data_IF_113480474923
#
_entry.id   IF_113480474923
#
_cell.length_a   1.000
_cell.length_b   1.000
_cell.length_c   1.000
_cell.angle_alpha   90.00
_cell.angle_beta   90.00
_cell.angle_gamma   90.00
#
_symmetry.space_group_name_H-M   'P 1'
#
loop_
_entity.id
_entity.type
_entity.pdbx_description
1 polymer ?
#
# COMPACT_ATOMS: atom_id res chain seq x y z
N UNK A 1 13.94 -39.52 -17.51
CA UNK A 1 14.27 -38.87 -16.40
C UNK A 1 14.40 -39.59 -15.84
N UNK A 2 15.28 -39.78 -14.81
CA UNK A 2 15.64 -41.19 -13.43
C UNK A 2 14.45 -40.02 -12.56
N UNK A 3 13.22 -40.98 -11.92
CA UNK A 3 12.85 -40.18 -10.74
C UNK A 3 13.48 -40.49 -9.24
N UNK A 4 13.71 -39.53 -8.98
CA UNK A 4 14.48 -38.83 -7.24
C UNK A 4 13.52 -39.16 -6.63
N UNK A 5 14.16 -39.90 -5.76
CA UNK A 5 12.83 -40.54 -4.69
C UNK A 5 13.94 -40.02 -2.61
N UNK A 6 13.47 -39.12 -2.53
CA UNK A 6 13.95 -39.25 -0.77
C UNK A 6 13.13 -40.47 -0.11
N UNK A 7 13.91 -41.26 0.49
CA UNK A 7 14.26 -42.22 1.26
C UNK A 7 14.97 -41.97 2.57
N UNK A 8 14.07 -42.99 3.84
CA UNK A 8 15.04 -43.10 4.87
C UNK A 8 16.49 -43.63 5.02
N UNK A 9 17.31 -43.66 5.12
CA UNK A 9 18.57 -44.99 5.18
C UNK A 9 19.10 -44.94 6.73
N UNK A 10 19.69 -46.55 6.69
CA UNK A 10 19.95 -46.98 8.23
C UNK A 10 21.58 -47.28 8.44
N UNK A 11 22.37 -46.27 9.37
CA UNK A 11 23.65 -46.27 9.58
C UNK A 11 23.69 -47.65 10.22
N UNK A 12 25.30 -47.65 10.33
CA UNK A 12 25.42 -49.61 10.93
C UNK A 12 25.54 -49.09 12.66
N UNK A 13 25.19 -47.87 12.93
CA UNK A 13 24.50 -47.82 14.64
C UNK A 13 23.22 -48.15 14.52
N UNK A 14 22.67 -48.06 13.42
CA UNK A 14 20.87 -47.93 13.74
C UNK A 14 20.38 -46.74 13.59
N UNK A 15 20.70 -45.04 13.59
CA UNK A 15 20.67 -44.03 13.13
C UNK A 15 20.16 -43.59 11.61
N UNK A 16 18.72 -43.51 11.50
CA UNK A 16 18.29 -43.07 10.49
C UNK A 16 18.63 -41.82 9.80
N UNK A 17 18.77 -41.65 8.96
CA UNK A 17 19.14 -40.32 7.83
C UNK A 17 18.79 -40.08 6.61
N UNK A 18 17.87 -38.56 6.17
CA UNK A 18 17.59 -38.92 4.92
C UNK A 18 18.57 -38.55 3.74
N UNK A 19 17.66 -39.79 2.68
CA UNK A 19 19.11 -39.96 1.25
C UNK A 19 17.86 -39.62 0.03
N UNK A 20 18.84 -38.93 -0.87
CA UNK A 20 18.08 -39.24 -2.62
C UNK A 20 18.43 -40.61 -2.94
N UNK A 21 17.81 -40.91 -3.61
CA UNK A 21 18.45 -42.11 -4.63
C UNK A 21 17.47 -42.02 -6.14
N UNK A 22 18.69 -41.79 -7.02
CA UNK A 22 18.18 -41.70 -8.44
C UNK A 22 19.00 -43.03 -8.86
N UNK A 23 17.92 -43.83 -9.50
CA UNK A 23 17.94 -45.18 -10.64
C UNK A 23 18.16 -44.74 -12.48
N UNK A 24 19.36 -44.93 -12.57
CA UNK A 24 19.37 -44.86 -13.97
C UNK A 24 19.96 -46.50 -14.60
N UNK A 25 19.03 -46.73 -15.35
CA UNK A 25 19.28 -47.42 -16.64
C UNK A 25 20.43 -47.61 -17.61
N UNK A 26 21.22 -48.21 -17.57
CA UNK A 26 22.38 -48.86 -18.05
C UNK A 26 22.47 -49.42 -18.88
N UNK A 27 22.41 -49.60 -20.86
CA UNK A 27 22.32 -50.57 -21.85
C UNK A 27 23.94 -51.00 -21.53
N UNK A 28 24.41 -52.86 -21.74
CA UNK A 28 25.14 -52.90 -22.01
C UNK A 28 25.13 -54.13 -23.24
N UNK A 29 26.05 -54.90 -23.49
CA UNK A 29 25.89 -55.85 -24.98
C UNK A 29 25.20 -57.06 -23.67
N UNK A 30 25.57 -57.25 -22.52
CA UNK A 30 25.55 -57.92 -21.66
C UNK A 30 23.83 -58.35 -20.82
N UNK A 31 23.36 -57.02 -21.34
CA UNK A 31 22.12 -56.65 -20.62
C UNK A 31 21.70 -55.61 -20.08
N UNK A 32 20.86 -55.35 -19.42
CA UNK A 32 20.76 -53.51 -19.07
C UNK A 32 21.11 -53.77 -17.40
N UNK A 33 21.68 -53.07 -16.98
CA UNK A 33 22.12 -52.86 -15.54
C UNK A 33 21.73 -51.70 -14.92
N UNK A 34 21.44 -51.03 -13.71
CA UNK A 34 21.13 -50.20 -13.09
C UNK A 34 21.89 -49.50 -11.95
N UNK A 35 22.01 -48.11 -12.75
CA UNK A 35 23.31 -47.52 -11.56
C UNK A 35 22.71 -46.75 -10.55
N UNK A 36 22.71 -47.43 -9.61
CA UNK A 36 21.68 -46.24 -8.18
C UNK A 36 23.31 -45.61 -7.66
N UNK A 37 22.78 -43.95 -7.59
CA UNK A 37 23.08 -42.77 -7.56
C UNK A 37 22.19 -42.51 -6.00
N UNK A 38 23.49 -42.27 -4.43
CA UNK A 38 22.63 -42.49 -3.34
C UNK A 38 23.58 -41.20 -2.61
N UNK A 39 22.63 -40.30 -1.99
CA UNK A 39 23.35 -38.74 -1.72
C UNK A 39 22.24 -38.81 -0.61
N UNK A 40 23.21 -38.25 0.68
CA UNK A 40 22.80 -38.35 2.01
C UNK A 40 22.51 -36.51 2.07
N UNK A 41 20.80 -36.15 1.75
CA UNK A 41 20.75 -35.06 2.29
C UNK A 41 20.56 -34.40 3.75
N UNK A 42 21.34 -34.90 4.92
CA UNK A 42 20.79 -34.83 6.20
C UNK A 42 21.46 -33.31 6.50
N UNK A 43 22.54 -32.41 5.68
CA UNK A 43 22.62 -31.13 5.82
C UNK A 43 21.84 -30.59 5.01
N UNK A 44 21.20 -30.52 4.06
CA UNK A 44 20.56 -30.06 3.27
C UNK A 44 19.20 -29.96 3.64
N UNK A 45 18.60 -30.48 4.10
CA UNK A 45 17.03 -30.59 5.28
C UNK A 45 17.73 -29.94 6.53
N UNK A 46 18.05 -29.78 7.09
CA UNK A 46 18.83 -28.92 8.32
C UNK A 46 18.29 -27.62 8.00
N UNK A 47 19.31 -27.21 6.75
CA UNK A 47 19.95 -25.78 6.38
C UNK A 47 17.87 -25.26 6.19
N UNK A 48 17.81 -26.09 5.42
CA UNK A 48 16.32 -25.93 4.72
C UNK A 48 15.15 -25.64 5.99
N UNK A 49 15.33 -26.85 6.73
CA UNK A 49 14.63 -26.45 8.30
C UNK A 49 14.61 -25.33 8.91
N UNK A 50 16.34 -25.08 8.78
CA UNK A 50 16.94 -23.50 9.67
C UNK A 50 16.04 -22.44 8.62
N UNK A 51 16.48 -22.21 7.80
CA UNK A 51 16.19 -21.16 7.11
C UNK A 51 14.43 -20.89 7.35
N UNK A 52 13.43 -21.85 7.10
CA UNK A 52 11.97 -21.95 7.43
C UNK A 52 11.86 -21.56 8.73
N UNK A 53 12.42 -21.64 9.75
CA UNK A 53 12.09 -21.25 10.85
C UNK A 53 12.11 -20.00 11.49
N UNK A 54 13.77 -19.54 10.75
CA UNK A 54 14.00 -18.17 10.73
C UNK A 54 13.18 -17.21 9.82
N UNK A 55 13.09 -17.81 8.86
CA UNK A 55 11.46 -16.88 7.86
C UNK A 55 10.46 -16.66 8.70
N UNK A 56 10.05 -17.66 9.18
CA UNK A 56 8.77 -17.72 10.11
C UNK A 56 9.04 -16.54 11.61
N UNK A 57 10.36 -17.00 12.10
CA UNK A 57 10.61 -16.00 12.97
C UNK A 57 10.53 -14.28 12.73
N UNK A 58 11.70 -14.21 11.21
CA UNK A 58 11.22 -12.50 11.18
C UNK A 58 10.41 -12.35 10.49
N UNK A 59 9.13 -13.33 10.23
CA UNK A 59 7.68 -12.48 9.49
C UNK A 59 7.02 -12.57 10.40
N UNK A 60 6.81 -13.18 11.77
CA UNK A 60 6.27 -12.62 13.15
C UNK A 60 6.71 -11.27 13.70
N UNK A 61 7.75 -11.34 13.79
CA UNK A 61 8.35 -10.05 14.33
C UNK A 61 7.99 -8.58 13.40
N UNK A 62 7.77 -8.93 12.17
CA UNK A 62 7.61 -7.66 11.10
C UNK A 62 5.87 -7.45 11.30
N UNK A 63 5.43 -8.95 11.77
CA UNK A 63 3.58 -8.79 11.83
C UNK A 63 3.50 -7.95 13.08
N UNK A 64 4.40 -7.67 14.28
CA UNK A 64 4.13 -7.50 15.68
C UNK A 64 4.79 -5.76 15.82
N UNK A 65 5.91 -5.89 14.62
CA UNK A 65 6.20 -4.23 14.58
C UNK A 65 4.90 -3.39 13.73
N UNK A 66 4.42 -3.98 12.91
CA UNK A 66 3.16 -3.32 12.03
C UNK A 66 2.28 -3.20 13.22
N UNK A 67 1.79 -4.27 13.94
CA UNK A 67 0.43 -3.55 14.71
C UNK A 67 1.09 -2.78 15.66
N UNK A 68 2.20 -2.75 15.86
CA UNK A 68 2.85 -1.53 17.33
C UNK A 68 2.76 -0.41 16.62
N UNK A 69 3.12 0.14 15.19
CA UNK A 69 2.64 0.98 14.83
C UNK A 69 1.45 1.25 14.24
N UNK A 70 0.31 0.54 14.24
CA UNK A 70 -1.05 1.02 13.67
C UNK A 70 -1.40 1.57 15.28
N UNK A 71 -1.35 0.51 16.40
CA UNK A 71 -2.05 0.82 18.10
C UNK A 71 -0.85 2.27 18.22
N UNK A 72 0.16 2.74 17.75
CA UNK A 72 0.76 4.03 18.21
C UNK A 72 -0.10 5.36 17.15
N UNK A 73 0.03 5.03 16.17
CA UNK A 73 -0.79 6.21 15.48
C UNK A 73 -2.16 5.82 15.60
N UNK A 74 -3.09 5.02 16.54
CA UNK A 74 -4.26 4.91 16.47
C UNK A 74 -4.22 6.23 18.17
N UNK A 75 -3.59 5.86 18.93
CA UNK A 75 -2.96 6.70 20.09
C UNK A 75 -2.80 8.27 19.46
N UNK A 76 -1.87 8.53 18.97
CA UNK A 76 -1.65 10.09 18.34
C UNK A 76 -3.13 10.38 17.57
N UNK A 77 -4.21 9.55 17.07
CA UNK A 77 -4.84 10.31 16.32
C UNK A 77 -6.17 10.44 17.32
N UNK A 78 -5.76 9.71 18.10
CA UNK A 78 -6.93 10.20 19.52
C UNK A 78 -6.34 11.68 20.60
N UNK A 79 -5.28 11.42 20.71
CA UNK A 79 -5.04 12.84 21.39
C UNK A 79 -5.02 14.03 20.36
N UNK A 80 -5.26 14.24 19.14
CA UNK A 80 -5.13 15.02 18.37
C UNK A 80 -6.69 15.32 18.46
N UNK A 81 -7.54 14.35 18.27
CA UNK A 81 -8.68 14.83 18.17
C UNK A 81 -9.64 15.17 19.66
N UNK A 82 -8.67 14.59 21.01
CA UNK A 82 -9.00 15.11 22.60
C UNK A 82 -8.23 16.80 22.04
N UNK A 83 -7.31 17.13 21.23
CA UNK A 83 -6.91 18.18 21.55
C UNK A 83 -7.37 19.39 20.15
N UNK A 84 -8.41 18.79 19.60
CA UNK A 84 -9.06 19.23 18.59
C UNK A 84 -10.50 19.60 19.00
N UNK A 85 -10.63 19.09 20.16
CA UNK A 85 -11.83 19.57 21.32
C UNK A 85 -11.48 20.53 21.85
N UNK A 86 -10.24 20.51 22.85
CA UNK A 86 -9.71 21.63 23.72
C UNK A 86 -9.15 23.02 23.27
N UNK A 87 -9.02 23.26 21.69
CA UNK A 87 -8.85 24.87 21.73
C UNK A 87 -9.82 25.36 20.61
N UNK A 88 -9.52 26.25 20.81
CA UNK A 88 -10.31 27.74 19.76
C UNK A 88 -10.78 27.56 18.33
N UNK A 89 -12.03 27.40 18.10
CA UNK A 89 -12.72 26.91 16.61
C UNK A 89 -12.20 27.15 15.75
N UNK A 90 -11.23 28.20 15.61
CA UNK A 90 -10.28 28.71 14.55
C UNK A 90 -8.75 28.25 14.48
N UNK A 91 -8.49 27.29 15.64
CA UNK A 91 -7.98 26.05 15.11
C UNK A 91 -8.04 24.37 15.10
N UNK A 92 -9.59 24.44 15.23
CA UNK A 92 -9.95 22.86 15.29
C UNK A 92 -9.23 22.11 14.19
N UNK A 93 -9.77 22.44 12.85
CA UNK A 93 -9.08 22.64 11.62
C UNK A 93 -8.05 21.61 11.81
N UNK A 94 -6.90 22.65 12.13
CA UNK A 94 -5.45 21.97 11.73
C UNK A 94 -5.19 20.63 12.45
N UNK A 95 -5.98 20.48 13.53
CA UNK A 95 -5.82 19.55 14.41
C UNK A 95 -6.72 18.37 13.74
N UNK A 96 -7.72 18.67 13.04
CA UNK A 96 -8.79 17.07 11.79
C UNK A 96 -7.68 16.89 10.73
N UNK A 97 -7.15 17.90 10.50
CA UNK A 97 -6.27 17.68 9.43
C UNK A 97 -5.17 17.02 9.35
N UNK A 98 -4.32 16.95 10.51
CA UNK A 98 -3.24 16.69 11.27
C UNK A 98 -3.84 14.88 11.16
N UNK A 99 -4.98 14.71 11.96
CA UNK A 99 -5.60 13.55 12.62
C UNK A 99 -5.57 12.65 11.04
N UNK A 100 -6.47 13.16 10.14
CA UNK A 100 -6.80 13.04 8.56
C UNK A 100 -5.48 11.78 8.10
N UNK A 101 -4.27 12.57 8.14
CA UNK A 101 -3.00 12.29 7.97
C UNK A 101 -2.04 11.10 8.78
N UNK A 102 -2.56 11.37 9.92
CA UNK A 102 -2.33 9.63 10.85
C UNK A 102 -3.12 8.55 10.41
N UNK A 103 -4.90 9.02 10.25
CA UNK A 103 -5.55 8.03 10.09
C UNK A 103 -5.24 7.08 8.40
N UNK A 104 -4.68 8.05 7.78
CA UNK A 104 -4.11 7.78 6.22
C UNK A 104 -3.12 6.65 6.65
N UNK A 105 -2.22 7.22 7.42
CA UNK A 105 -0.97 6.47 7.92
C UNK A 105 -1.32 5.00 8.29
N UNK A 106 -1.90 5.16 9.00
CA UNK A 106 -2.68 3.93 10.23
C UNK A 106 -3.57 2.71 8.89
N UNK A 107 -4.39 3.28 8.09
CA UNK A 107 -4.45 2.33 6.98
C UNK A 107 -3.60 1.74 6.00
N UNK A 108 -3.34 2.49 5.42
CA UNK A 108 -1.78 1.93 5.03
C UNK A 108 -1.20 0.98 5.62
N UNK A 109 -1.02 0.81 6.84
CA UNK A 109 0.05 -0.51 7.98
C UNK A 109 -1.22 -1.24 7.86
N UNK A 110 -2.29 -0.95 8.17
CA UNK A 110 -3.34 -1.80 8.13
C UNK A 110 -3.58 -2.99 6.72
N UNK A 111 -3.68 -2.49 5.44
CA UNK A 111 -3.77 -2.92 4.28
C UNK A 111 -2.82 -4.07 4.08
N UNK A 112 -1.14 -3.84 4.39
CA UNK A 112 -0.27 -4.09 4.11
C UNK A 112 -0.13 -5.31 4.75
N UNK A 113 -0.77 -5.30 6.30
CA UNK A 113 -0.86 -7.04 7.24
C UNK A 113 -2.09 -7.64 6.71
N UNK A 114 -2.89 -7.01 5.88
CA UNK A 114 -4.19 -8.11 5.57
C UNK A 114 -4.40 -8.93 4.92
N UNK A 115 -3.09 -8.43 3.36
CA UNK A 115 -2.79 -9.22 2.53
C UNK A 115 -1.58 -10.10 2.47
N UNK A 116 -0.92 -10.03 3.44
CA UNK A 116 0.54 -10.70 3.43
C UNK A 116 1.06 -10.96 2.95
N UNK A 117 0.87 -10.04 1.57
CA UNK A 117 2.28 -9.59 0.39
C UNK A 117 2.75 -8.46 0.78
N UNK A 118 4.03 -8.53 1.58
CA UNK A 118 4.38 -7.52 1.76
C UNK A 118 5.18 -6.18 0.74
N UNK A 119 4.83 -6.73 -0.24
CA UNK A 119 5.49 -6.02 -1.47
C UNK A 119 4.63 -4.77 -2.02
N UNK A 120 3.30 -5.12 -1.93
CA UNK A 120 2.34 -3.98 -2.71
C UNK A 120 0.99 -4.09 -2.14
N UNK A 121 0.33 -2.85 -2.29
CA UNK A 121 -1.18 -2.91 -1.92
C UNK A 121 -1.49 -2.29 -3.33
N UNK A 122 -2.92 -2.82 -3.37
CA UNK A 122 -4.06 -2.05 -4.54
C UNK A 122 -4.52 -0.44 -4.17
N UNK A 123 -4.12 0.34 -4.91
CA UNK A 123 -4.55 1.51 -5.05
C UNK A 123 -5.92 2.16 -4.72
N UNK A 124 -6.38 0.90 -5.93
CA UNK A 124 -8.22 1.23 -5.78
C UNK A 124 -8.84 0.99 -4.57
N UNK A 125 -8.16 -0.15 -3.41
CA UNK A 125 -8.85 -0.64 -2.16
C UNK A 125 -8.44 0.43 -1.56
N UNK A 126 -7.29 0.37 -1.52
CA UNK A 126 -6.42 1.82 -0.34
C UNK A 126 -7.14 2.70 -0.47
N UNK A 127 -7.66 3.55 -1.78
CA UNK A 127 -8.38 4.79 -1.82
C UNK A 127 -10.01 4.76 -1.46
N UNK A 128 -10.36 3.76 -1.79
CA UNK A 128 -11.78 3.59 -1.42
C UNK A 128 -12.10 3.66 -0.12
N UNK A 129 -11.44 2.71 0.67
CA UNK A 129 -11.23 2.75 2.17
C UNK A 129 -10.85 4.26 2.62
N UNK A 130 -9.49 4.65 2.09
CA UNK A 130 -9.30 5.87 3.02
C UNK A 130 -10.32 6.98 2.50
N UNK A 131 -11.23 7.36 1.22
CA UNK A 131 -12.22 8.40 0.46
C UNK A 131 -13.28 8.06 1.74
N UNK A 132 -13.54 7.14 2.03
CA UNK A 132 -14.70 6.51 3.02
C UNK A 132 -14.25 6.82 4.41
N UNK A 133 -13.30 6.76 4.91
CA UNK A 133 -12.76 7.55 6.19
C UNK A 133 -12.96 9.25 6.53
N UNK A 134 -12.24 10.00 5.21
CA UNK A 134 -12.21 11.08 5.11
C UNK A 134 -13.74 12.02 4.60
N UNK A 135 -14.85 10.84 4.01
CA UNK A 135 -15.96 11.30 4.20
C UNK A 135 -16.91 11.67 5.41
N UNK A 136 -16.14 10.59 6.35
CA UNK A 136 -17.29 10.28 7.28
C UNK A 136 -16.67 11.12 8.62
N UNK A 137 -15.54 11.58 8.47
CA UNK A 137 -14.54 12.73 9.67
C UNK A 137 -15.11 14.44 9.25
N UNK A 138 -15.79 14.83 8.15
CA UNK A 138 -16.22 15.95 7.58
C UNK A 138 -17.70 16.16 7.53
N UNK A 139 -18.81 15.05 6.72
CA UNK A 139 -19.84 15.25 6.74
C UNK A 139 -20.62 15.20 8.26
N UNK A 140 -20.11 14.66 9.31
CA UNK A 140 -20.69 14.88 10.68
C UNK A 140 -20.98 16.51 10.51
N UNK A 141 -22.05 17.11 10.47
CA UNK A 141 -22.67 18.47 10.92
C UNK A 141 -22.51 19.59 10.05
N UNK A 142 -21.96 19.20 8.56
CA UNK A 142 -22.40 19.61 7.08
C UNK A 142 -24.02 19.55 6.68
N UNK A 143 -24.86 20.63 6.33
CA UNK A 143 -25.76 19.93 5.27
C UNK A 143 -25.13 19.51 3.37
N UNK A 144 -23.97 19.87 3.28
CA UNK A 144 -23.45 19.27 2.58
C UNK A 144 -23.35 17.91 1.65
N UNK A 145 -24.11 17.67 0.99
CA UNK A 145 -24.12 16.55 0.14
C UNK A 145 -23.04 16.32 -1.16
N UNK A 146 -21.97 15.35 -0.49
CA UNK A 146 -20.56 15.36 -1.33
C UNK A 146 -20.35 13.77 -1.79
N UNK A 147 -21.11 13.31 -3.04
CA UNK A 147 -20.72 12.27 -3.31
C UNK A 147 -19.25 12.20 -3.65
N UNK A 148 -18.38 10.81 -3.35
CA UNK A 148 -17.60 10.31 -3.92
C UNK A 148 -17.44 9.29 -4.80
N UNK A 149 -16.92 9.36 -6.01
CA UNK A 149 -16.78 8.22 -6.73
C UNK A 149 -15.62 7.68 -7.02
N UNK A 150 -15.57 6.42 -6.89
CA UNK A 150 -14.18 6.05 -7.46
C UNK A 150 -14.79 5.33 -8.29
N UNK A 151 -13.74 5.73 -10.02
CA UNK A 151 -13.98 4.75 -11.28
C UNK A 151 -13.05 3.96 -11.06
N UNK A 152 -13.41 2.65 -11.16
CA UNK A 152 -12.49 1.18 -11.60
C UNK A 152 -11.21 1.24 -12.26
N UNK A 153 -10.17 0.63 -12.53
CA UNK A 153 -9.17 0.31 -13.56
C UNK A 153 -9.52 -0.57 -13.83
N UNK A 154 -8.93 -0.87 -15.07
CA UNK A 154 -9.71 -1.90 -15.74
C UNK A 154 -8.30 -3.13 -15.72
N UNK A 155 -7.11 -2.41 -15.37
CA UNK A 155 -5.92 -3.01 -14.51
C UNK A 155 -6.11 -3.02 -13.18
N UNK A 156 -4.82 -3.51 -12.37
CA UNK A 156 -5.25 -3.86 -11.01
C UNK A 156 -3.92 -2.69 -10.67
N UNK A 157 -4.06 -1.60 -10.44
CA UNK A 157 -2.89 -0.38 -10.15
C UNK A 157 -2.50 -1.00 -9.03
N UNK A 158 -1.15 -1.50 -8.82
CA UNK A 158 -0.35 -1.74 -7.49
C UNK A 158 0.33 -0.73 -6.80
N UNK A 159 0.30 -0.56 -6.02
CA UNK A 159 1.55 0.81 -5.14
C UNK A 159 2.36 -0.41 -4.03
N UNK A 160 3.64 -0.10 -4.14
CA UNK A 160 4.46 -0.56 -3.27
C UNK A 160 4.54 0.28 -1.96
N UNK A 161 5.46 -0.17 -0.90
CA UNK A 161 5.42 0.70 0.57
C UNK A 161 5.95 1.49 0.25
N UNK A 162 7.27 2.30 -0.47
CA UNK A 162 7.83 3.25 -0.87
C UNK A 162 6.26 4.48 -1.50
N UNK A 163 5.60 3.96 -2.41
CA UNK A 163 4.45 4.79 -2.84
C UNK A 163 3.34 4.89 -2.10
N UNK A 164 2.84 3.76 -1.46
CA UNK A 164 1.52 3.64 -0.59
C UNK A 164 1.92 4.95 0.34
N UNK A 165 2.42 5.63 1.00
CA UNK A 165 2.62 6.45 2.03
C UNK A 165 2.18 7.88 1.19
N UNK A 166 3.24 8.27 0.40
CA UNK A 166 3.19 9.38 -0.13
C UNK A 166 1.98 9.18 -0.92
N UNK A 167 1.52 8.70 -1.78
CA UNK A 167 0.28 8.12 -2.42
C UNK A 167 -1.06 8.61 -1.61
N UNK A 168 -0.95 8.31 -0.31
CA UNK A 168 -2.28 7.98 0.55
C UNK A 168 -2.11 9.70 1.34
N UNK A 169 -1.45 9.55 1.14
CA UNK A 169 -1.32 11.57 2.19
C UNK A 169 -1.46 12.24 1.48
N UNK A 170 -0.96 11.96 -0.44
CA UNK A 170 -1.55 12.97 -1.07
C UNK A 170 -3.17 12.89 -1.59
N UNK A 171 -3.48 11.92 -1.55
CA UNK A 171 -4.87 11.74 -1.83
C UNK A 171 -5.43 12.31 -0.52
N UNK A 172 -5.21 12.21 0.41
CA UNK A 172 -6.28 12.88 1.72
C UNK A 172 -5.46 14.76 1.46
N UNK A 173 -4.86 15.13 1.14
CA UNK A 173 -4.89 16.38 0.71
C UNK A 173 -5.54 16.51 -0.64
N UNK A 174 -5.61 16.28 -1.46
CA UNK A 174 -6.57 16.76 -2.88
C UNK A 174 -8.00 16.26 -2.25
N UNK A 175 -8.54 15.20 -1.26
CA UNK A 175 -9.95 15.03 -0.96
C UNK A 175 -10.34 16.21 -0.26
N UNK A 176 -9.50 16.52 0.87
CA UNK A 176 -9.75 16.85 1.67
C UNK A 176 -9.95 18.71 1.51
N UNK A 177 -9.08 19.03 0.28
CA UNK A 177 -9.21 20.36 0.08
C UNK A 177 -10.62 20.49 -0.80
N UNK A 178 -10.63 19.50 -1.39
CA UNK A 178 -11.99 19.55 -2.57
C UNK A 178 -13.29 19.54 -1.68
N UNK A 179 -13.19 18.73 -0.36
CA UNK A 179 -14.41 19.34 0.24
C UNK A 179 -14.56 20.47 1.22
N UNK A 180 -12.96 20.69 1.45
CA UNK A 180 -13.67 21.99 2.22
C UNK A 180 -13.47 23.25 1.17
N UNK A 181 -13.58 22.91 0.32
CA UNK A 181 -13.31 24.66 -0.40
C UNK A 181 -13.85 24.73 -2.02
N UNK A 182 -14.18 23.51 -2.71
CA UNK A 182 -14.56 23.41 -3.49
C UNK A 182 -16.63 23.71 -3.61
N UNK A 183 -17.10 23.06 -2.59
CA UNK A 183 -18.07 23.31 -2.71
C UNK A 183 -18.71 24.49 -1.25
N UNK A 184 -20.19 24.97 -1.94
CA UNK A 184 -20.51 25.96 -1.09
C UNK A 184 -22.21 25.27 -0.88
N UNK A 185 -23.06 26.21 0.16
CA UNK A 185 -23.72 25.24 1.33
C UNK A 185 -25.13 24.66 -0.11
N UNK A 186 -24.87 25.37 -1.04
CA UNK A 186 -25.98 25.22 -2.20
C UNK A 186 -25.91 24.27 -3.24
N UNK A 187 -25.23 23.28 -3.35
CA UNK A 187 -24.50 22.52 -4.23
C UNK A 187 -24.57 21.13 -3.83
N UNK A 188 -25.02 20.27 -4.76
CA UNK A 188 -24.46 18.53 -4.30
C UNK A 188 -23.15 18.31 -4.90
N UNK A 189 -22.29 18.17 -4.22
CA UNK A 189 -20.47 17.99 -4.65
C UNK A 189 -20.22 16.66 -5.24
N UNK A 190 -20.17 16.65 -6.55
CA UNK A 190 -18.96 15.36 -6.55
C UNK A 190 -17.34 15.52 -6.65
N UNK A 191 -16.84 14.58 -5.67
CA UNK A 191 -15.45 14.26 -6.13
C UNK A 191 -15.35 12.68 -7.14
N UNK A 192 -14.49 13.01 -8.06
CA UNK A 192 -14.06 12.08 -8.76
C UNK A 192 -12.87 11.42 -9.05
N UNK A 193 -12.62 10.25 -8.18
CA UNK A 193 -11.09 9.68 -8.29
C UNK A 193 -11.30 8.50 -9.18
N UNK A 194 -9.99 8.59 -10.52
CA UNK A 194 -9.97 7.98 -11.19
C UNK A 194 -8.69 7.46 -11.24
N UNK A 195 -8.50 6.29 -11.93
CA UNK A 195 -6.92 5.81 -11.87
C UNK A 195 -6.85 4.82 -13.00
N UNK A 196 -5.48 4.92 -13.86
CA UNK A 196 -5.27 4.24 -15.20
C UNK A 196 -3.97 4.07 -15.46
N UNK A 197 -3.45 2.87 -15.72
CA UNK A 197 -2.51 2.53 -16.11
C UNK A 197 -2.15 2.33 -17.53
N UNK A 198 -1.06 3.42 -17.85
CA UNK A 198 -0.62 3.30 -19.50
C UNK A 198 0.48 2.78 -19.70
N UNK A 199 1.18 1.65 -19.73
CA UNK A 199 2.28 1.43 -20.30
C UNK A 199 2.79 1.30 -18.90
N UNK A 200 4.22 1.75 -18.34
CA UNK A 200 4.76 1.87 -17.10
C UNK A 200 4.53 2.72 -16.30
N UNK A 201 3.43 3.67 -16.79
CA UNK A 201 3.15 4.88 -16.15
C UNK A 201 1.52 4.85 -15.69
N UNK A 202 1.43 4.76 -14.25
CA UNK A 202 0.22 5.12 -13.22
C UNK A 202 -0.36 6.34 -13.02
N UNK A 203 -1.34 6.72 -14.15
CA UNK A 203 -2.02 8.00 -13.58
C UNK A 203 -3.45 7.86 -12.93
N UNK A 204 -3.32 9.11 -12.01
CA UNK A 204 -4.53 8.96 -10.94
C UNK A 204 -4.95 10.48 -11.31
N UNK A 205 -6.16 10.50 -11.13
CA UNK A 205 -7.08 12.05 -11.79
C UNK A 205 -7.92 11.89 -10.77
N UNK A 206 -7.64 12.62 -9.78
CA UNK A 206 -8.89 13.72 -8.70
C UNK A 206 -9.70 14.87 -9.14
N UNK A 207 -10.55 14.32 -9.04
CA UNK A 207 -11.22 16.03 -9.56
C UNK A 207 -12.85 16.58 -9.15
N UNK A 208 -13.27 17.60 -8.71
CA UNK A 208 -14.19 18.24 -8.44
C UNK A 208 -14.83 18.84 -9.23
N UNK A 209 -16.43 18.70 -8.81
CA UNK A 209 -17.46 19.64 -10.14
C UNK A 209 -17.40 21.23 -8.78
N UNK A 210 -16.56 21.24 -8.18
CA UNK A 210 -17.07 22.15 -7.69
C UNK A 210 -16.54 23.78 -8.03
N UNK A 211 -16.30 25.03 -7.37
CA UNK A 211 -15.94 26.59 -7.89
C UNK A 211 -14.78 26.66 -8.44
N UNK A 212 -13.68 25.54 -8.86
CA UNK A 212 -12.31 25.54 -8.94
C UNK A 212 -12.07 26.18 -7.86
N UNK A 213 -10.30 26.36 -8.19
CA UNK A 213 -8.93 26.96 -7.55
C UNK A 213 -8.74 28.45 -8.24
N UNK A 214 -8.71 29.72 -7.33
CA UNK A 214 -7.98 30.76 -8.10
C UNK A 214 -6.92 30.76 -8.72
N UNK A 215 -6.38 31.64 -9.51
CA UNK A 215 -5.17 31.53 -10.59
C UNK A 215 -4.11 31.85 -10.03
N UNK A 216 -4.54 32.71 -8.61
CA UNK A 216 -3.58 33.52 -8.29
C UNK A 216 -2.78 32.18 -6.94
N UNK A 217 -3.98 31.25 -7.00
CA UNK A 217 -3.20 30.17 -6.03
C UNK A 217 -2.17 28.95 -6.62
N UNK A 218 -0.81 29.02 -6.34
CA UNK A 218 0.57 28.25 -6.71
C UNK A 218 0.39 26.57 -6.19
N UNK A 219 0.49 25.09 -6.57
CA UNK A 219 1.04 24.13 -5.41
C UNK A 219 2.54 25.16 -4.91
N UNK A 220 2.38 24.70 -3.34
CA UNK A 220 3.80 24.80 -2.95
C UNK A 220 4.05 26.81 -1.93
N UNK A 221 2.88 27.56 -2.84
CA UNK A 221 3.69 28.58 -2.52
C UNK A 221 2.78 29.53 -1.70
N UNK A 222 1.44 28.44 -1.43
CA UNK A 222 0.58 29.20 0.03
C UNK A 222 0.52 28.92 1.46
N UNK A 223 -0.05 29.49 2.06
CA UNK A 223 -0.23 29.67 3.91
C UNK A 223 -0.57 28.47 4.53
N UNK A 224 -1.66 27.72 3.59
CA UNK A 224 -2.19 26.37 4.41
C UNK A 224 -1.07 25.36 3.91
N UNK A 225 -0.86 24.50 5.53
CA UNK A 225 0.14 23.39 5.45
C UNK A 225 -0.22 22.35 4.31
N UNK A 226 -1.10 21.96 3.51
CA UNK A 226 -1.76 20.76 2.67
C UNK A 226 -1.34 21.37 1.60
N UNK A 227 -1.79 22.31 1.00
CA UNK A 227 -0.90 22.91 -0.23
C UNK A 227 1.03 22.88 -0.25
N UNK A 228 1.29 23.18 1.15
CA UNK A 228 2.95 22.84 0.85
C UNK A 228 3.30 21.96 1.26
N UNK A 229 2.68 20.57 1.66
CA UNK A 229 3.18 19.44 1.50
C UNK A 229 3.01 18.29 0.36
N UNK A 230 2.19 18.97 -0.42
CA UNK A 230 2.09 18.32 -2.10
C UNK A 230 3.18 18.19 -2.62
N UNK A 231 4.11 19.27 -3.00
CA UNK A 231 5.28 19.23 -3.60
C UNK A 231 5.84 18.45 -3.37
N UNK A 232 6.56 18.33 -1.86
CA UNK A 232 7.23 16.80 -1.06
C UNK A 232 6.53 15.94 -1.23
N UNK A 233 5.34 15.64 -1.24
CA UNK A 233 4.43 14.12 -1.42
C UNK A 233 4.90 13.42 -2.74
N UNK A 234 4.67 14.55 -3.95
CA UNK A 234 5.06 14.60 -5.18
C UNK A 234 6.19 13.91 -5.16
N UNK A 235 7.36 14.46 -4.64
CA UNK A 235 8.78 14.18 -4.77
C UNK A 235 9.35 13.18 -4.61
N UNK A 236 8.66 12.68 -3.50
CA UNK A 236 8.33 11.12 -2.49
C UNK A 236 8.11 10.37 -3.40
N UNK A 237 7.15 10.60 -4.28
CA UNK A 237 6.18 9.71 -5.15
C UNK A 237 7.08 9.44 -6.23
N UNK A 238 8.27 10.29 -6.49
CA UNK A 238 8.63 10.15 -7.99
C UNK A 238 7.98 10.46 -9.08
N UNK A 239 6.68 11.51 -9.03
CA UNK A 239 5.47 11.54 -10.01
C UNK A 239 4.95 13.04 -10.42
N UNK A 240 4.59 13.00 -11.04
CA UNK A 240 4.41 14.77 -11.79
C UNK A 240 2.87 14.92 -12.00
N UNK A 241 3.01 16.18 -11.22
CA UNK A 241 1.39 16.69 -10.85
C UNK A 241 0.67 17.96 -11.41
N UNK A 242 -0.19 17.94 -12.47
CA UNK A 242 -0.53 18.89 -13.44
C UNK A 242 -2.04 19.38 -12.84
N UNK A 243 -2.20 20.39 -12.68
CA UNK A 243 -3.53 21.34 -12.17
C UNK A 243 -4.28 22.10 -13.44
N UNK A 244 -5.88 21.58 -12.99
CA UNK A 244 -6.74 22.32 -14.23
C UNK A 244 -7.88 22.96 -13.67
N UNK A 245 -8.03 24.27 -14.26
CA UNK A 245 -9.17 24.85 -13.75
C UNK A 245 -10.81 25.08 -14.07
N UNK A 246 -10.64 24.71 -15.17
CA UNK A 246 -11.66 25.01 -16.03
C UNK A 246 -13.38 24.50 -15.73
N UNK A 247 -13.29 23.76 -14.85
CA UNK A 247 -14.74 22.89 -14.71
C UNK A 247 -14.55 22.11 -13.44
N UNK A 248 -14.08 23.03 -11.95
CA UNK A 248 -13.60 23.13 -10.89
C UNK A 248 -12.35 22.59 -10.75
N UNK A 249 -11.80 21.79 -9.71
CA UNK A 249 -10.37 21.34 -9.61
C UNK A 249 -10.10 20.17 -10.00
N UNK A 250 -8.94 20.05 -10.87
CA UNK A 250 -8.79 18.62 -11.59
C UNK A 250 -7.08 18.51 -11.09
N UNK A 251 -6.66 17.85 -10.68
CA UNK A 251 -5.42 17.27 -10.35
C UNK A 251 -5.21 15.87 -11.08
N UNK A 252 -3.92 15.89 -11.82
CA UNK A 252 -3.81 14.52 -12.73
C UNK A 252 -2.26 14.38 -12.36
N UNK A 253 -1.82 13.49 -11.60
CA UNK A 253 -0.73 12.90 -10.63
C UNK A 253 0.02 11.54 -11.87
N UNK A 254 0.90 11.60 -12.24
CA UNK A 254 1.93 10.45 -13.03
C UNK A 254 2.97 10.20 -13.13
N UNK A 255 3.19 8.82 -12.06
CA UNK A 255 4.01 7.98 -11.50
C UNK A 255 4.40 6.67 -12.19
N UNK A 256 5.82 6.51 -12.49
CA UNK A 256 6.31 5.18 -12.60
C UNK A 256 5.64 3.95 -11.94
N UNK A 257 5.50 3.04 -12.36
CA UNK A 257 4.93 1.68 -11.89
C UNK A 257 6.72 1.25 -11.75
N UNK A 258 6.49 0.93 -10.47
CA UNK A 258 8.18 -0.10 -9.87
C UNK A 258 7.41 -1.48 -9.77
N UNK A 259 8.42 -2.15 -10.57
CA UNK A 259 8.26 -3.53 -10.18
C UNK A 259 8.49 -4.09 -8.87
N UNK A 260 7.80 -5.01 -7.96
CA UNK A 260 7.96 -5.63 -6.61
C UNK A 260 9.46 -6.24 -6.92
N UNK A 261 10.54 -6.17 -6.59
CA UNK A 261 11.76 -7.15 -6.47
C UNK A 261 11.07 -8.12 -6.19
N UNK A 262 11.53 -9.56 -6.85
CA UNK A 262 10.48 -10.49 -6.77
C UNK A 262 11.55 -11.70 -5.78
#
# INVERSE_FOLDING_TARGET
MAAMRELMACRRDGSEFPVEVALTPLQFPEGTRVLATVVDISIQKQIQTSLIKALKEKTSLLNEVHHRVKNNLQVVSSLLNLQARSVPKELEGAFLESQGRVKAMALMHQQLYEHKTYESISAEKYSSELVTLISRSHTNGSNLNIETVLVPCDQELLLTMDQALPFGLLLNELVTNSIKHAFTEQHNGEIRISMLQKGDTNIVVVEDNGKGIDESIELGKTTSLGFQLIPGLVEQLDAEISLHREYGTRYEIRFSKRETEG
#
